data_IF_135663274497
#
_entry.id   IF_135663274497
#
_cell.length_a   1.000
_cell.length_b   1.000
_cell.length_c   1.000
_cell.angle_alpha   90.00
_cell.angle_beta   90.00
_cell.angle_gamma   90.00
#
_symmetry.space_group_name_H-M   'P 1'
#
loop_
_entity.id
_entity.type
_entity.pdbx_description
1 polymer ?
#
# COMPACT_ATOMS: atom_id res chain seq x y z
N UNK A 1 -73.91 -23.90 -46.23
CA UNK A 1 -74.70 -23.37 -45.00
C UNK A 1 -73.96 -22.28 -44.57
N UNK A 2 -74.31 -21.48 -44.26
CA UNK A 2 -73.93 -20.62 -43.12
C UNK A 2 -72.60 -19.44 -43.06
N UNK A 3 -72.77 -18.25 -43.45
CA UNK A 3 -71.86 -17.26 -42.62
C UNK A 3 -70.74 -16.85 -42.81
N UNK A 4 -70.33 -15.55 -43.49
CA UNK A 4 -68.81 -14.22 -43.51
C UNK A 4 -68.79 -14.00 -41.82
N UNK A 5 -67.77 -13.49 -41.67
CA UNK A 5 -67.75 -11.69 -41.74
C UNK A 5 -66.34 -11.45 -42.39
N UNK A 6 -66.46 -10.09 -42.58
CA UNK A 6 -65.53 -9.02 -42.89
C UNK A 6 -64.27 -8.31 -41.73
N UNK A 7 -63.50 -7.60 -42.40
CA UNK A 7 -61.70 -7.00 -41.29
C UNK A 7 -62.06 -5.83 -41.00
N UNK A 8 -60.71 -5.74 -40.55
CA UNK A 8 -60.23 -4.02 -40.61
C UNK A 8 -58.71 -4.44 -41.15
N UNK A 9 -58.77 -2.73 -41.45
CA UNK A 9 -57.86 -2.16 -42.71
C UNK A 9 -56.67 -1.40 -42.07
N UNK A 10 -55.73 -1.32 -42.99
CA UNK A 10 -54.71 -0.50 -42.88
C UNK A 10 -52.79 -0.85 -42.80
N UNK A 11 -52.04 -0.32 -43.75
CA UNK A 11 -52.03 0.60 -44.69
C UNK A 11 -50.36 0.08 -45.65
N UNK A 12 -50.09 1.19 -46.71
CA UNK A 12 -49.37 0.89 -47.27
C UNK A 12 -47.64 0.95 -47.17
N UNK A 13 -47.34 -0.34 -47.64
CA UNK A 13 -45.93 -0.38 -47.61
C UNK A 13 -45.01 0.73 -47.93
N UNK A 14 -43.89 1.55 -46.97
CA UNK A 14 -42.93 2.13 -47.14
C UNK A 14 -41.28 1.26 -47.07
N UNK A 15 -40.30 1.43 -47.87
CA UNK A 15 -39.31 1.08 -48.20
C UNK A 15 -38.26 1.67 -46.87
N UNK A 16 -38.29 0.72 -46.11
CA UNK A 16 -36.62 1.34 -44.87
C UNK A 16 -35.39 1.23 -46.13
N UNK A 17 -34.90 2.10 -45.50
CA UNK A 17 -33.39 2.17 -46.52
C UNK A 17 -32.28 1.65 -45.32
N UNK A 18 -31.88 1.13 -45.80
CA UNK A 18 -30.30 0.47 -45.44
C UNK A 18 -29.60 1.68 -44.62
N UNK A 19 -29.90 1.60 -43.49
CA UNK A 19 -29.04 2.08 -42.05
C UNK A 19 -27.94 1.40 -41.77
N UNK A 20 -26.88 1.46 -42.70
CA UNK A 20 -25.60 0.80 -41.95
C UNK A 20 -24.94 1.47 -40.50
N UNK A 21 -25.40 0.26 -39.24
CA UNK A 21 -25.31 0.59 -37.89
C UNK A 21 -23.87 0.13 -37.47
N UNK A 22 -22.67 1.29 -37.74
CA UNK A 22 -21.77 1.10 -36.83
C UNK A 22 -21.60 0.83 -35.36
N UNK A 23 -21.40 -0.70 -35.21
CA UNK A 23 -21.61 -1.26 -33.92
C UNK A 23 -20.56 -0.15 -33.30
N UNK A 24 -20.23 0.03 -32.02
CA UNK A 24 -19.24 0.61 -31.51
C UNK A 24 -18.46 -0.60 -31.11
N UNK A 25 -17.34 -0.91 -31.44
CA UNK A 25 -16.31 -1.75 -31.11
C UNK A 25 -15.98 -1.06 -29.46
N UNK A 26 -16.50 -1.26 -28.28
CA UNK A 26 -16.30 -0.79 -26.66
C UNK A 26 -14.47 -1.73 -26.89
N UNK A 27 -13.20 -0.80 -27.40
CA UNK A 27 -12.61 -1.43 -26.53
C UNK A 27 -12.82 -1.54 -25.83
N UNK A 28 -12.76 -1.98 -24.49
CA UNK A 28 -12.48 -2.17 -23.20
C UNK A 28 -10.56 -1.53 -23.00
N UNK A 29 -10.43 -0.42 -23.09
CA UNK A 29 -9.15 -0.12 -22.67
C UNK A 29 -9.18 -0.37 -21.37
N UNK A 30 -8.46 -1.02 -20.57
CA UNK A 30 -7.96 -1.38 -19.14
C UNK A 30 -7.83 0.11 -18.31
N UNK A 31 -9.01 0.29 -17.56
CA UNK A 31 -9.31 0.98 -16.38
C UNK A 31 -7.76 0.98 -14.95
N UNK A 32 -6.89 -0.10 -15.57
CA UNK A 32 -5.68 -0.38 -14.87
C UNK A 32 -4.72 0.07 -14.85
N UNK A 33 -4.52 1.05 -16.07
CA UNK A 33 -3.45 1.22 -16.36
C UNK A 33 -3.35 3.06 -15.89
N UNK A 34 -4.12 3.49 -15.48
CA UNK A 34 -4.62 4.89 -15.28
C UNK A 34 -4.20 4.70 -13.26
N UNK A 35 -5.04 4.14 -12.65
CA UNK A 35 -4.83 3.66 -11.34
C UNK A 35 -2.81 3.05 -11.40
N UNK A 36 -2.66 2.54 -11.76
CA UNK A 36 -1.22 2.07 -11.66
C UNK A 36 0.03 3.17 -12.18
N UNK A 37 -0.74 4.61 -12.94
CA UNK A 37 0.43 5.49 -13.07
C UNK A 37 0.43 6.39 -11.59
N UNK A 38 -0.67 6.69 -11.49
CA UNK A 38 -1.12 7.11 -10.09
C UNK A 38 -0.35 7.03 -8.75
N UNK A 39 -0.43 5.24 -8.70
CA UNK A 39 0.08 5.04 -7.37
C UNK A 39 1.55 4.67 -7.54
N UNK A 40 2.82 4.85 -8.67
CA UNK A 40 3.72 4.94 -9.06
C UNK A 40 4.18 6.17 -8.26
N UNK A 41 3.40 7.42 -8.92
CA UNK A 41 3.59 8.99 -8.35
C UNK A 41 3.66 8.95 -7.13
N UNK A 42 2.34 8.33 -6.57
CA UNK A 42 2.65 8.76 -4.90
C UNK A 42 3.63 7.85 -3.76
N UNK A 43 3.96 6.48 -4.67
CA UNK A 43 4.96 6.28 -3.78
C UNK A 43 6.14 6.97 -4.02
N UNK A 44 6.37 8.07 -4.70
CA UNK A 44 7.79 8.23 -5.12
C UNK A 44 7.47 9.73 -4.65
N UNK A 45 6.27 10.10 -3.80
CA UNK A 45 6.27 11.51 -2.96
C UNK A 45 7.67 11.84 -2.17
N UNK A 46 7.68 12.90 -1.65
CA UNK A 46 8.11 13.10 -0.64
C UNK A 46 7.58 13.09 0.44
N UNK A 47 8.91 12.57 1.53
CA UNK A 47 7.82 11.83 2.79
C UNK A 47 6.89 12.92 4.18
N UNK A 48 8.18 14.23 3.46
CA UNK A 48 7.30 15.40 4.43
C UNK A 48 5.98 15.94 3.68
N UNK A 49 5.25 15.37 2.43
CA UNK A 49 4.34 15.80 1.39
C UNK A 49 3.18 14.50 2.01
N UNK A 50 3.78 12.82 2.15
CA UNK A 50 3.19 12.19 2.48
C UNK A 50 2.39 12.08 3.29
N UNK A 51 3.21 12.48 4.91
CA UNK A 51 3.02 12.08 6.13
C UNK A 51 2.58 13.65 6.77
N UNK A 52 2.77 14.99 6.12
CA UNK A 52 1.76 16.40 6.50
C UNK A 52 0.32 16.39 5.83
N UNK A 53 0.09 15.27 4.74
CA UNK A 53 -1.36 15.22 4.29
C UNK A 53 -2.11 14.93 5.34
N UNK A 54 -3.19 15.46 5.88
CA UNK A 54 -4.33 15.15 6.79
C UNK A 54 -4.99 13.78 6.12
N UNK A 55 -4.78 12.42 6.86
CA UNK A 55 -5.67 12.01 5.89
C UNK A 55 -6.81 11.94 5.70
N UNK A 56 -7.24 11.41 4.33
CA UNK A 56 -8.77 11.87 3.29
C UNK A 56 -9.46 11.21 4.05
N UNK A 57 -10.70 12.21 4.90
CA UNK A 57 -11.47 11.37 5.33
C UNK A 57 -12.49 10.42 4.69
N UNK A 58 -11.87 9.51 4.49
CA UNK A 58 -12.40 8.06 4.46
C UNK A 58 -13.05 7.47 5.13
N UNK A 59 -13.90 6.90 5.24
CA UNK A 59 -15.13 6.53 6.52
C UNK A 59 -14.36 5.52 7.75
N UNK A 60 -13.00 5.77 7.91
CA UNK A 60 -12.39 5.02 9.04
C UNK A 60 -12.12 5.56 10.28
N UNK A 61 -12.65 6.40 10.53
CA UNK A 61 -12.52 7.38 12.05
C UNK A 61 -13.59 7.36 13.06
N UNK A 62 -13.97 6.12 13.11
CA UNK A 62 -14.58 6.05 14.31
C UNK A 62 -13.99 4.65 14.87
N UNK A 63 -12.91 4.70 15.62
CA UNK A 63 -12.44 3.58 16.59
C UNK A 63 -13.89 3.65 17.78
N UNK A 64 -14.81 2.24 17.64
CA UNK A 64 -15.43 2.56 18.54
C UNK A 64 -14.08 1.79 20.24
N UNK A 65 -14.55 2.15 21.11
CA UNK A 65 -13.76 1.24 22.03
C UNK A 65 -14.04 -0.63 22.43
N UNK A 66 -13.06 -0.97 21.43
CA UNK A 66 -13.09 -2.33 21.66
C UNK A 66 -12.88 -2.79 22.96
N UNK A 67 -13.41 -3.24 23.90
CA UNK A 67 -12.55 -3.47 25.42
C UNK A 67 -11.81 -5.45 25.14
N UNK A 68 -11.02 -5.17 24.53
CA UNK A 68 -10.05 -6.58 24.00
C UNK A 68 -8.63 -6.05 24.40
N UNK A 69 -8.20 -5.19 25.09
CA UNK A 69 -7.00 -4.82 24.96
C UNK A 69 -5.94 -5.98 25.47
N UNK A 70 -6.22 -7.16 24.98
CA UNK A 70 -5.47 -8.78 25.77
C UNK A 70 -5.77 -9.91 25.00
N UNK A 71 -6.49 -10.04 23.99
CA UNK A 71 -6.73 -11.03 23.01
C UNK A 71 -6.14 -11.13 22.21
N UNK A 72 -5.43 -10.03 21.29
CA UNK A 72 -5.00 -10.02 19.73
C UNK A 72 -2.89 -10.47 19.79
N UNK A 73 -2.91 -9.76 20.52
CA UNK A 73 -1.18 -10.72 20.95
C UNK A 73 -0.74 -12.20 21.63
N UNK A 74 -2.44 -12.82 21.58
CA UNK A 74 -2.32 -14.04 22.37
C UNK A 74 -2.60 -15.10 22.00
N UNK A 75 -2.77 -15.46 20.75
CA UNK A 75 -3.33 -16.63 19.59
C UNK A 75 -2.46 -16.80 18.79
N UNK A 76 -1.37 -17.14 18.81
CA UNK A 76 -0.49 -17.93 18.37
C UNK A 76 0.99 -18.42 19.00
N UNK A 77 1.00 -18.84 19.99
CA UNK A 77 2.19 -19.25 20.70
C UNK A 77 1.90 -19.57 21.78
N UNK A 78 1.10 -20.94 21.78
CA UNK A 78 1.00 -21.86 23.21
C UNK A 78 1.31 -23.01 22.82
N UNK A 79 2.66 -23.70 23.21
CA UNK A 79 3.27 -24.97 23.17
C UNK A 79 3.55 -25.34 21.68
N UNK A 80 5.13 -24.99 21.79
CA UNK A 80 6.07 -25.88 21.44
C UNK A 80 7.32 -24.85 22.17
N UNK A 81 8.12 -25.67 22.52
CA UNK A 81 9.31 -25.30 23.36
C UNK A 81 10.62 -25.17 21.82
N UNK A 82 10.17 -24.36 21.06
CA UNK A 82 10.92 -24.04 19.63
C UNK A 82 10.71 -23.07 19.59
N UNK A 83 11.33 -21.72 19.24
CA UNK A 83 11.40 -21.01 18.54
C UNK A 83 11.22 -21.38 17.43
N UNK A 84 10.37 -21.44 16.44
CA UNK A 84 10.09 -21.78 15.08
C UNK A 84 10.40 -20.26 14.52
N UNK A 85 11.54 -19.25 14.34
CA UNK A 85 11.70 -18.33 13.23
C UNK A 85 11.29 -18.89 12.09
N UNK A 86 9.85 -18.32 11.79
CA UNK A 86 9.09 -18.77 10.39
C UNK A 86 10.41 -18.27 9.01
N UNK A 87 11.37 -19.80 8.58
CA UNK A 87 12.00 -19.74 7.59
C UNK A 87 11.64 -18.81 6.45
N UNK A 88 12.50 -18.47 5.32
CA UNK A 88 12.34 -17.80 4.46
C UNK A 88 11.82 -18.85 3.33
N UNK A 89 10.46 -18.47 3.16
CA UNK A 89 9.73 -19.53 1.61
C UNK A 89 10.61 -19.07 0.66
N UNK A 90 11.33 -19.99 -0.50
CA UNK A 90 12.33 -20.15 -1.23
C UNK A 90 11.13 -19.93 -2.62
N UNK A 91 10.04 -20.45 -2.34
CA UNK A 91 8.93 -20.55 -3.35
C UNK A 91 8.24 -19.15 -3.98
N UNK A 92 8.28 -18.96 -5.26
CA UNK A 92 7.38 -17.74 -5.77
C UNK A 92 5.99 -17.27 -5.53
N UNK A 93 5.80 -16.30 -4.30
CA UNK A 93 4.76 -16.37 -3.86
C UNK A 93 3.83 -15.60 -4.94
N UNK A 94 2.62 -15.88 -4.83
CA UNK A 94 1.88 -15.13 -5.90
C UNK A 94 1.69 -13.57 -6.52
N UNK A 95 2.48 -12.98 -7.21
CA UNK A 95 2.25 -11.83 -7.96
C UNK A 95 0.82 -10.93 -7.32
N UNK A 96 0.40 -9.96 -6.45
CA UNK A 96 -0.58 -9.81 -6.67
C UNK A 96 -1.23 -8.81 -7.55
N UNK A 97 -2.42 -9.01 -7.99
CA UNK A 97 -2.77 -8.08 -8.86
C UNK A 97 -2.97 -6.85 -8.62
N UNK A 98 -2.95 -6.11 -7.05
CA UNK A 98 -3.26 -5.23 -6.71
C UNK A 98 -1.95 -4.92 -5.99
N UNK A 99 -1.74 -3.31 -5.61
CA UNK A 99 -0.07 -2.88 -4.56
C UNK A 99 -0.90 -3.38 -3.74
N UNK A 100 -0.20 -3.45 -2.00
CA UNK A 100 -0.93 -3.75 -0.85
C UNK A 100 -0.38 -2.85 -0.40
N UNK A 101 -1.49 -1.87 0.69
CA UNK A 101 -1.20 -1.51 1.85
C UNK A 101 -1.25 -1.83 2.82
N UNK A 102 -0.13 -1.47 4.09
CA UNK A 102 0.21 -1.74 5.46
C UNK A 102 -0.96 -1.11 6.09
N UNK A 103 -1.14 -1.25 7.72
CA UNK A 103 -1.63 -0.53 8.52
C UNK A 103 -0.96 -1.05 9.45
N UNK A 104 0.54 0.52 10.00
CA UNK A 104 1.32 0.34 11.02
C UNK A 104 1.29 1.52 11.69
N UNK A 105 1.53 0.33 13.36
CA UNK A 105 2.33 1.44 14.87
C UNK A 105 3.35 1.90 14.44
N UNK A 106 3.71 2.93 14.59
CA UNK A 106 5.23 3.31 14.07
C UNK A 106 5.61 2.98 15.22
N UNK A 107 5.89 3.62 16.70
CA UNK A 107 6.19 3.48 17.70
C UNK A 107 6.62 1.77 17.91
N UNK A 108 5.72 0.78 18.52
CA UNK A 108 5.35 -0.26 18.63
C UNK A 108 6.30 -1.52 17.03
N UNK A 109 5.94 -0.82 16.01
CA UNK A 109 6.67 -1.60 15.07
C UNK A 109 8.53 -1.47 15.02
N UNK A 110 8.35 -0.01 15.13
CA UNK A 110 10.15 0.60 15.10
C UNK A 110 10.58 -0.13 16.22
N UNK A 111 10.60 -0.43 17.08
CA UNK A 111 10.98 -1.25 18.69
C UNK A 111 10.72 -2.72 18.36
N UNK A 112 10.08 -3.55 17.59
CA UNK A 112 10.17 -5.06 17.50
C UNK A 112 11.21 -5.42 16.38
N UNK A 113 11.29 -4.53 15.09
CA UNK A 113 11.94 -4.44 14.12
C UNK A 113 13.70 -4.29 14.76
N UNK A 114 13.66 -3.09 15.70
CA UNK A 114 14.88 -3.17 15.80
C UNK A 114 15.57 -4.05 17.11
N UNK A 115 14.81 -4.15 18.01
CA UNK A 115 14.93 -5.41 18.86
C UNK A 115 15.37 -7.05 17.79
N UNK A 116 14.51 -7.03 16.74
CA UNK A 116 14.94 -8.53 16.36
C UNK A 116 16.03 -8.53 15.20
N UNK A 117 16.11 -7.39 14.12
CA UNK A 117 16.78 -7.08 13.19
C UNK A 117 18.33 -6.67 13.36
N UNK A 118 18.08 -5.39 14.22
CA UNK A 118 19.62 -4.90 14.17
C UNK A 118 20.02 -5.41 15.76
N UNK A 119 21.60 -6.46 15.15
CA UNK A 119 21.98 -7.16 16.16
C UNK A 119 23.41 -6.56 16.53
N UNK A 120 24.06 -5.19 16.21
CA UNK A 120 24.74 -4.35 16.63
C UNK A 120 24.18 -3.16 17.41
N UNK A 121 23.13 -2.49 17.43
CA UNK A 121 22.27 -1.23 18.72
C UNK A 121 22.82 -0.69 17.90
N UNK A 122 22.94 -0.03 16.78
CA UNK A 122 23.40 1.18 15.79
C UNK A 122 22.20 1.77 15.25
N UNK A 123 20.98 1.23 15.37
CA UNK A 123 19.77 1.76 14.65
C UNK A 123 19.67 1.87 13.27
N UNK A 124 20.54 0.96 12.62
CA UNK A 124 20.34 0.19 11.29
C UNK A 124 20.52 -1.06 11.01
N UNK A 125 19.85 -1.84 9.72
CA UNK A 125 19.59 -2.47 9.51
C UNK A 125 20.08 -2.89 8.18
N UNK A 126 21.34 -4.04 8.34
CA UNK A 126 22.71 -4.26 7.46
C UNK A 126 22.76 -5.15 7.14
N UNK A 127 23.31 -6.05 6.11
CA UNK A 127 23.16 -7.27 5.17
C UNK A 127 23.96 -8.17 6.23
N UNK A 128 24.95 -7.68 7.03
CA UNK A 128 25.92 -8.26 8.20
C UNK A 128 25.34 -8.63 9.79
N UNK A 129 23.72 -8.06 9.83
CA UNK A 129 23.26 -8.57 11.07
C UNK A 129 22.72 -9.90 10.87
N UNK A 130 22.74 -10.66 11.79
CA UNK A 130 22.09 -12.21 11.86
C UNK A 130 20.80 -11.95 11.95
N UNK A 131 20.17 -11.24 12.06
CA UNK A 131 18.70 -11.29 12.48
C UNK A 131 17.63 -12.03 11.25
N UNK A 132 16.40 -12.58 11.43
CA UNK A 132 15.78 -13.43 10.56
C UNK A 132 15.34 -12.61 9.21
N UNK A 133 15.63 -11.72 9.17
CA UNK A 133 15.42 -10.87 7.86
C UNK A 133 13.56 -10.64 7.41
N UNK A 134 12.54 -11.18 8.42
CA UNK A 134 11.37 -11.79 7.86
C UNK A 134 10.54 -10.95 8.70
N UNK A 135 9.50 -9.66 8.63
CA UNK A 135 8.34 -9.25 9.57
C UNK A 135 7.30 -9.42 8.62
N UNK A 136 6.40 -9.77 9.39
CA UNK A 136 4.93 -9.79 9.19
C UNK A 136 3.89 -8.15 9.71
N UNK A 137 3.48 -7.62 8.52
CA UNK A 137 2.88 -6.63 8.68
C UNK A 137 1.36 -6.77 8.73
N UNK A 138 0.71 -6.18 9.22
CA UNK A 138 -0.91 -5.79 8.87
C UNK A 138 -1.74 -5.50 7.60
N UNK A 139 -2.20 -5.83 6.95
CA UNK A 139 -2.78 -5.37 5.63
C UNK A 139 -4.15 -4.09 5.74
N UNK A 140 -3.87 -3.26 5.33
CA UNK A 140 -4.96 -2.00 5.39
C UNK A 140 -6.06 -2.56 4.48
N UNK A 141 -6.14 -3.65 3.74
CA UNK A 141 -7.12 -3.94 3.27
C UNK A 141 -8.37 -4.84 3.95
N UNK A 142 -7.59 -5.45 5.01
CA UNK A 142 -8.46 -6.27 6.22
C UNK A 142 -8.20 -5.56 6.88
N UNK A 143 -8.16 -4.42 7.63
CA UNK A 143 -8.10 -3.38 8.80
C UNK A 143 -6.92 -4.30 9.91
N UNK A 144 -5.95 -4.77 9.56
CA UNK A 144 -4.97 -5.67 10.33
C UNK A 144 -5.15 -6.93 10.46
N UNK A 145 -6.42 -7.10 9.93
CA UNK A 145 -6.88 -8.90 10.55
C UNK A 145 -5.65 -10.01 9.60
N UNK A 146 -5.61 -9.75 8.04
CA UNK A 146 -4.44 -10.27 7.53
C UNK A 146 -2.78 -10.24 7.98
N UNK A 147 -2.20 -10.78 8.32
CA UNK A 147 -0.51 -10.15 7.60
C UNK A 147 -0.27 -10.61 6.82
N UNK A 148 1.10 -10.01 6.14
CA UNK A 148 1.95 -10.18 5.13
C UNK A 148 3.52 -9.97 5.22
N UNK A 149 4.07 -11.08 4.91
CA UNK A 149 5.96 -11.38 5.47
C UNK A 149 6.41 -10.26 4.54
N UNK A 150 7.11 -9.02 4.91
CA UNK A 150 7.87 -8.57 4.21
C UNK A 150 9.45 -8.95 4.59
N UNK A 151 10.26 -9.54 3.42
CA UNK A 151 11.38 -10.08 3.63
C UNK A 151 12.47 -9.63 3.09
N UNK A 152 13.82 -9.81 3.62
CA UNK A 152 15.09 -9.29 3.20
C UNK A 152 15.16 -8.32 4.05
N UNK A 153 16.86 -8.04 3.76
CA UNK A 153 17.71 -6.85 4.45
C UNK A 153 16.95 -5.23 4.14
N UNK A 154 17.12 -5.27 2.60
CA UNK A 154 16.14 -3.73 1.58
C UNK A 154 14.98 -3.44 2.31
N UNK A 155 13.97 -4.43 2.03
CA UNK A 155 12.46 -4.10 2.60
C UNK A 155 12.57 -3.50 4.00
N UNK A 156 13.23 -4.05 5.06
CA UNK A 156 13.20 -4.26 6.32
C UNK A 156 13.90 -2.59 7.11
N UNK A 157 15.26 -2.45 6.24
CA UNK A 157 15.89 -1.17 6.21
C UNK A 157 14.99 -0.32 5.71
N UNK A 158 14.24 0.14 4.50
CA UNK A 158 13.24 0.75 4.12
C UNK A 158 12.29 1.01 5.06
N UNK A 159 11.39 -0.21 5.27
CA UNK A 159 10.38 0.04 6.56
C UNK A 159 10.69 0.76 7.67
N UNK A 160 12.22 0.18 8.16
CA UNK A 160 12.77 1.46 9.37
C UNK A 160 12.95 3.02 9.15
N UNK A 161 13.07 3.17 7.76
CA UNK A 161 13.66 4.53 7.28
C UNK A 161 12.58 4.99 7.27
N UNK A 162 11.64 4.71 6.92
CA UNK A 162 9.80 5.27 6.71
C UNK A 162 9.09 5.32 8.15
N UNK A 163 9.63 3.94 9.24
CA UNK A 163 9.06 4.63 10.51
C UNK A 163 9.50 5.42 10.96
N UNK A 164 11.06 5.70 10.70
CA UNK A 164 12.02 7.58 11.25
C UNK A 164 11.14 8.28 10.78
N UNK A 165 10.84 8.70 9.49
CA UNK A 165 10.60 9.70 9.05
C UNK A 165 9.13 10.07 9.19
N UNK A 166 7.93 9.41 9.73
CA UNK A 166 7.26 8.87 10.30
C UNK A 166 6.68 9.95 11.60
N UNK A 167 8.05 8.91 13.08
CA UNK A 167 8.41 9.41 13.55
C UNK A 167 8.12 11.42 13.98
N UNK A 168 9.14 11.49 13.21
CA UNK A 168 10.00 12.75 13.53
C UNK A 168 8.95 13.39 12.60
N UNK A 169 7.77 13.65 11.98
CA UNK A 169 6.13 14.08 11.96
C UNK A 169 5.62 14.05 12.77
N UNK A 170 5.46 13.46 14.28
CA UNK A 170 4.36 13.48 14.81
C UNK A 170 3.46 12.18 15.00
N UNK A 171 3.96 11.28 13.96
CA UNK A 171 2.66 10.32 13.28
C UNK A 171 2.82 8.89 14.61
N UNK A 172 1.73 8.86 15.25
CA UNK A 172 1.41 7.43 15.87
C UNK A 172 1.12 6.05 15.14
N UNK A 173 0.67 6.22 13.87
CA UNK A 173 -0.21 5.33 13.61
C UNK A 173 0.34 5.36 11.66
N UNK A 174 0.28 5.24 10.15
CA UNK A 174 0.27 5.12 8.98
C UNK A 174 -0.15 4.46 8.60
N UNK A 175 -0.32 4.53 7.06
CA UNK A 175 -0.90 3.57 6.06
C UNK A 175 0.75 3.69 5.01
N UNK A 176 1.13 2.54 4.75
CA UNK A 176 2.28 2.38 3.85
C UNK A 176 2.03 1.62 2.80
N UNK A 177 2.21 1.74 1.71
CA UNK A 177 2.51 1.33 0.39
C UNK A 177 3.64 0.55 0.35
N UNK A 178 3.53 -0.84 -0.39
CA UNK A 178 4.35 -2.09 -0.44
C UNK A 178 5.24 -1.37 -1.72
N UNK A 179 5.10 -0.90 -2.75
CA UNK A 179 5.46 0.32 -3.72
C UNK A 179 6.90 0.59 -2.83
N UNK A 180 6.64 1.53 -1.96
CA UNK A 180 7.70 2.41 -1.33
C UNK A 180 8.25 1.78 -0.45
N UNK A 181 8.22 0.65 0.12
CA UNK A 181 8.97 -0.61 0.16
C UNK A 181 9.78 -1.00 -0.42
N UNK A 182 9.37 -1.84 -1.40
CA UNK A 182 10.21 -2.62 -2.25
C UNK A 182 10.67 -1.32 -3.84
N UNK A 183 10.68 -0.27 -3.69
CA UNK A 183 10.91 0.87 -4.67
C UNK A 183 12.60 0.40 -5.21
N UNK A 184 12.93 0.27 -6.58
CA UNK A 184 14.16 0.45 -7.09
C UNK A 184 15.40 1.16 -6.06
N UNK A 185 16.03 0.50 -5.91
CA UNK A 185 17.47 1.60 -4.98
C UNK A 185 17.99 2.57 -5.93
N UNK A 186 18.01 2.78 -6.93
CA UNK A 186 18.77 3.72 -7.56
C UNK A 186 17.46 5.26 -7.78
N UNK A 187 16.07 4.58 -8.10
CA UNK A 187 14.89 5.24 -7.80
C UNK A 187 15.16 5.74 -6.46
N UNK A 188 15.12 5.58 -5.38
CA UNK A 188 14.45 5.34 -4.42
C UNK A 188 15.86 6.71 -4.41
N UNK A 189 17.18 6.51 -4.29
CA UNK A 189 18.21 7.05 -3.87
C UNK A 189 17.98 8.85 -4.80
N UNK A 190 17.79 8.40 -6.08
CA UNK A 190 17.46 9.71 -6.45
C UNK A 190 16.58 10.58 -6.28
N UNK A 191 15.39 9.73 -5.71
CA UNK A 191 14.40 10.51 -5.02
C UNK A 191 14.44 11.52 -3.58
N UNK A 192 15.73 10.89 -2.65
CA UNK A 192 15.58 10.96 -1.87
C UNK A 192 17.02 12.43 -1.87
N UNK A 193 17.84 12.60 -2.86
CA UNK A 193 18.65 13.37 -3.45
C UNK A 193 18.00 15.27 -3.42
N UNK A 194 16.84 14.85 -4.45
CA UNK A 194 16.23 15.33 -5.16
C UNK A 194 15.18 15.84 -3.87
N UNK A 195 14.58 15.24 -2.82
CA UNK A 195 13.15 15.86 -2.33
C UNK A 195 14.05 16.27 -0.77
N UNK A 196 14.94 15.77 -0.42
CA UNK A 196 15.23 15.37 1.09
C UNK A 196 16.45 15.98 1.07
N UNK A 197 17.52 15.76 0.33
CA UNK A 197 19.07 15.95 0.95
C UNK A 197 19.53 17.35 0.52
N UNK A 198 19.27 17.86 -0.57
CA UNK A 198 19.43 19.35 -1.01
C UNK A 198 19.02 20.38 -0.25
N UNK A 199 17.56 20.25 0.30
CA UNK A 199 16.79 20.90 1.12
C UNK A 199 17.81 21.05 3.04
N UNK A 200 18.29 19.77 2.80
CA UNK A 200 18.79 20.00 4.69
C UNK A 200 20.28 20.47 3.82
N UNK A 201 21.09 20.02 2.85
CA UNK A 201 22.40 20.82 2.70
C UNK A 201 22.44 22.41 2.46
N UNK A 202 21.50 22.90 1.90
CA UNK A 202 21.47 24.61 1.40
C UNK A 202 20.53 25.06 2.81
N UNK A 203 22.12 25.87 2.96
CA UNK A 203 22.05 27.13 4.30
C UNK A 203 21.78 28.55 3.71
N UNK A 204 20.85 29.34 4.18
CA UNK A 204 20.58 30.67 3.99
C UNK A 204 20.88 31.04 5.37
N UNK A 205 21.30 32.62 4.87
CA UNK A 205 21.88 33.61 5.65
C UNK A 205 20.43 34.60 5.55
N UNK A 206 19.58 34.16 7.03
CA UNK A 206 18.22 35.28 6.88
C UNK A 206 18.28 36.00 8.65
N UNK A 207 17.55 36.79 8.97
CA UNK A 207 17.70 37.21 10.40
C UNK A 207 17.46 36.84 11.61
N UNK A 208 16.31 35.68 11.09
CA UNK A 208 16.55 34.43 12.17
C UNK A 208 17.42 33.83 12.14
N UNK A 209 18.69 33.39 11.57
CA UNK A 209 19.91 32.95 11.13
C UNK A 209 21.24 33.48 11.88
N UNK A 210 21.04 35.04 12.43
CA UNK A 210 22.00 35.72 12.38
C UNK A 210 22.72 36.01 13.87
#
# INVERSE_FOLDING_TARGET
GLCSPMPPSRGPSVAIQDVVGDTPVFHNHSESEADDVDLRSRAQEDASVLYARPAIRAKTRTFSESGGTQTILRQRNVHSSEAFVRSRRMSHDETPSKPRKFIVDVEETMKLVLEREDTTGNFQIAATDTGPKVLSLGTASSNGHNSFDIRGTYMLSNLLQELALARDHGMKHIVLDEARLSENPVSRLSRMIRHSFWSNLTRRIDADGL
#
